data_IF_713485990734
#
_entry.id   IF_713485990734
#
_cell.length_a   1.000
_cell.length_b   1.000
_cell.length_c   1.000
_cell.angle_alpha   90.00
_cell.angle_beta   90.00
_cell.angle_gamma   90.00
#
_symmetry.space_group_name_H-M   'P 1'
#
loop_
_entity.id
_entity.type
_entity.pdbx_description
1 polymer ?
#
# COMPACT_ATOMS: atom_id res chain seq x y z
N UNK A 1 -32.19 10.22 16.19
CA UNK A 1 -30.57 9.37 15.84
C UNK A 1 -30.08 9.96 15.99
N UNK A 2 -28.89 9.13 17.39
CA UNK A 2 -27.63 9.68 17.13
C UNK A 2 -26.59 9.11 16.77
N UNK A 3 -26.04 10.07 16.05
CA UNK A 3 -24.46 9.58 15.02
C UNK A 3 -23.73 9.49 15.51
N UNK A 4 -22.72 8.60 15.31
CA UNK A 4 -21.55 8.39 16.10
C UNK A 4 -20.42 8.63 14.96
N UNK A 5 -20.25 9.68 15.19
CA UNK A 5 -19.36 10.48 14.21
C UNK A 5 -17.80 9.50 13.70
N UNK A 6 -17.52 9.08 15.41
CA UNK A 6 -16.38 8.70 15.88
C UNK A 6 -16.03 7.41 15.61
N UNK A 7 -17.95 6.71 14.73
CA UNK A 7 -17.45 5.43 14.55
C UNK A 7 -16.35 4.83 13.15
N UNK A 8 -15.89 4.16 13.05
CA UNK A 8 -15.02 3.68 12.09
C UNK A 8 -16.21 3.03 10.75
N UNK A 9 -16.87 2.47 11.54
CA UNK A 9 -18.06 2.05 10.42
C UNK A 9 -18.70 3.32 9.97
N UNK A 10 -18.55 4.45 10.16
CA UNK A 10 -19.48 5.54 9.28
C UNK A 10 -18.85 6.25 8.55
N UNK A 11 -19.41 6.37 7.63
CA UNK A 11 -18.70 7.08 5.91
C UNK A 11 -19.49 8.49 6.15
N UNK A 12 -20.46 8.58 6.53
CA UNK A 12 -21.31 10.06 6.44
C UNK A 12 -22.07 10.02 4.74
N UNK A 13 -21.72 9.25 3.64
CA UNK A 13 -22.39 9.52 2.54
C UNK A 13 -22.98 8.44 2.03
N UNK A 14 -23.20 7.31 2.99
CA UNK A 14 -23.84 6.47 2.67
C UNK A 14 -24.26 5.21 4.12
N UNK A 15 -25.47 4.30 4.33
CA UNK A 15 -25.61 4.08 5.15
C UNK A 15 -24.17 2.73 5.50
N UNK A 16 -23.79 2.70 6.67
CA UNK A 16 -22.53 1.87 6.99
C UNK A 16 -22.93 0.22 6.63
N UNK A 17 -21.80 -0.17 6.40
CA UNK A 17 -21.94 -2.03 6.23
C UNK A 17 -23.21 -2.70 7.48
N UNK A 18 -23.07 -2.15 8.08
CA UNK A 18 -23.85 -3.01 9.59
C UNK A 18 -24.94 -2.42 9.34
N UNK A 19 -25.13 -1.32 8.84
CA UNK A 19 -26.75 -1.06 8.67
C UNK A 19 -27.37 -1.43 7.32
N UNK A 20 -26.20 -1.93 6.16
CA UNK A 20 -26.44 -2.35 4.40
C UNK A 20 -26.99 -4.18 4.83
N UNK A 21 -26.31 -4.84 6.04
CA UNK A 21 -25.94 -6.17 6.28
C UNK A 21 -27.26 -6.67 7.50
N UNK A 22 -27.91 -5.35 8.18
CA UNK A 22 -28.03 -6.27 9.85
C UNK A 22 -29.17 -5.31 9.70
N UNK A 23 -30.02 -4.20 8.95
CA UNK A 23 -30.78 -3.31 9.40
C UNK A 23 -30.65 -2.41 10.27
N UNK A 24 -29.78 -2.41 11.14
CA UNK A 24 -29.35 -1.85 12.29
C UNK A 24 -29.60 0.04 12.42
N UNK A 25 -29.73 0.69 13.23
CA UNK A 25 -29.56 2.33 13.05
C UNK A 25 -28.64 2.84 13.78
N UNK A 26 -28.16 3.66 13.55
CA UNK A 26 -27.10 4.64 14.06
C UNK A 26 -27.33 5.75 15.57
N UNK A 27 -27.03 4.80 16.82
CA UNK A 27 -27.44 5.02 18.00
C UNK A 27 -26.33 4.86 18.84
N UNK A 28 -26.27 5.21 20.15
CA UNK A 28 -25.40 5.03 21.24
C UNK A 28 -25.50 3.82 21.83
N UNK A 29 -25.71 2.63 21.28
CA UNK A 29 -26.17 1.18 21.53
C UNK A 29 -25.84 0.17 20.23
N UNK A 30 -25.46 0.98 19.43
CA UNK A 30 -24.77 -0.08 18.49
C UNK A 30 -24.09 -1.15 18.77
N UNK A 31 -24.64 -2.03 18.50
CA UNK A 31 -23.66 -3.34 18.95
C UNK A 31 -22.38 -3.55 17.86
N UNK A 32 -22.08 -2.67 17.00
CA UNK A 32 -21.35 -2.58 15.73
C UNK A 32 -20.20 -1.38 15.71
N UNK A 33 -20.64 -0.86 17.25
CA UNK A 33 -19.12 0.63 17.40
C UNK A 33 -18.10 0.52 17.18
N UNK A 34 -17.36 0.59 16.85
CA UNK A 34 -15.61 0.74 16.80
C UNK A 34 -15.21 2.12 16.75
N UNK A 35 -14.64 2.43 18.43
CA UNK A 35 -14.49 4.13 18.13
C UNK A 35 -13.23 4.09 17.32
N UNK A 36 -13.09 5.40 16.83
CA UNK A 36 -11.96 6.07 16.10
C UNK A 36 -11.56 7.10 17.10
N UNK A 37 -10.38 7.66 17.71
CA UNK A 37 -10.11 8.84 18.09
C UNK A 37 -9.04 9.52 17.73
N UNK A 38 -8.73 9.72 16.13
CA UNK A 38 -7.66 10.06 15.25
C UNK A 38 -7.49 9.51 13.90
N UNK A 39 -6.62 10.01 13.14
CA UNK A 39 -5.88 9.95 11.84
C UNK A 39 -4.58 9.85 11.59
N UNK A 40 -4.33 8.95 11.14
CA UNK A 40 -2.59 8.16 10.22
C UNK A 40 -2.61 8.42 9.02
N UNK A 41 -2.20 8.96 8.26
CA UNK A 41 -2.20 9.46 6.80
C UNK A 41 -0.53 8.78 6.47
N UNK A 42 -0.99 7.73 5.48
CA UNK A 42 0.34 7.16 4.53
C UNK A 42 -0.11 7.52 3.10
N UNK A 43 1.54 8.44 2.69
CA UNK A 43 1.98 8.79 1.39
C UNK A 43 2.94 7.87 0.56
N UNK A 44 2.36 7.11 -0.60
CA UNK A 44 3.12 6.01 -1.36
C UNK A 44 2.17 5.81 -2.61
N UNK A 45 3.04 6.79 -3.25
CA UNK A 45 1.84 7.07 -4.40
C UNK A 45 2.57 5.52 -5.97
N UNK A 46 3.63 5.67 -5.82
CA UNK A 46 3.70 4.24 -7.02
C UNK A 46 5.41 3.79 -6.83
N UNK A 47 5.85 2.35 -7.25
CA UNK A 47 5.18 1.65 -8.21
C UNK A 47 4.62 0.87 -7.35
N UNK A 48 3.67 0.12 -7.99
CA UNK A 48 2.28 -0.62 -7.59
C UNK A 48 2.57 -1.83 -6.48
N UNK A 49 4.63 -2.41 -6.86
CA UNK A 49 4.89 -3.47 -6.03
C UNK A 49 5.96 -2.53 -4.79
N UNK A 50 6.18 -1.50 -4.43
CA UNK A 50 6.86 -0.91 -3.59
C UNK A 50 5.49 -0.38 -2.99
N UNK A 51 4.09 -0.29 -2.98
CA UNK A 51 3.08 0.02 -2.21
C UNK A 51 3.10 -1.27 -1.93
N UNK A 52 2.66 -2.37 -2.27
CA UNK A 52 2.54 -3.49 -1.70
C UNK A 52 3.58 -3.97 -0.78
N UNK A 53 4.97 -3.72 -0.77
CA UNK A 53 5.55 -3.72 -0.24
C UNK A 53 6.28 -2.78 1.26
N UNK A 54 5.08 -1.87 1.02
CA UNK A 54 4.50 -0.61 2.13
C UNK A 54 3.45 -1.44 3.21
N UNK A 55 3.22 -2.34 2.83
CA UNK A 55 1.18 -2.67 3.35
C UNK A 55 2.14 -3.30 4.72
N UNK A 56 3.28 -4.10 5.02
CA UNK A 56 3.57 -3.90 6.47
C UNK A 56 3.48 -3.44 7.47
N UNK A 57 3.75 -2.14 6.92
CA UNK A 57 3.64 -0.99 8.81
C UNK A 57 1.92 -1.10 8.85
N UNK A 58 0.91 -1.22 8.42
CA UNK A 58 -0.30 -1.31 8.76
C UNK A 58 -0.43 -2.84 10.02
N UNK A 59 0.21 -3.71 9.96
CA UNK A 59 0.04 -4.62 10.93
C UNK A 59 0.57 -3.67 12.35
N UNK A 60 2.28 -3.03 12.20
CA UNK A 60 2.37 -2.07 13.12
C UNK A 60 1.71 -0.95 13.37
N UNK A 61 0.94 -0.54 12.49
CA UNK A 61 -0.03 0.70 13.30
C UNK A 61 -1.08 0.18 13.87
N UNK A 62 -1.94 -0.63 13.57
CA UNK A 62 -2.98 -1.83 14.22
C UNK A 62 -2.92 -2.16 15.08
N UNK A 63 -1.09 -2.64 15.63
CA UNK A 63 -0.84 -3.25 16.78
C UNK A 63 -1.03 -2.28 18.00
N UNK A 64 -0.03 -1.16 17.54
CA UNK A 64 -0.09 0.26 17.97
C UNK A 64 -1.08 1.49 18.57
N UNK A 65 -1.68 1.66 17.06
CA UNK A 65 -2.92 2.90 17.39
C UNK A 65 -4.41 2.22 16.67
N UNK A 66 -4.37 0.60 17.21
CA UNK A 66 -5.96 0.27 16.98
C UNK A 66 -6.96 1.25 16.30
N UNK A 67 -7.19 2.41 17.22
CA UNK A 67 -8.07 3.20 17.30
C UNK A 67 -7.81 3.98 16.02
N UNK A 68 -7.00 4.33 15.33
CA UNK A 68 -7.04 5.69 14.28
C UNK A 68 -7.17 4.51 13.31
N UNK A 69 -7.55 5.75 12.37
CA UNK A 69 -8.17 5.54 10.53
C UNK A 69 -7.20 5.56 9.95
N UNK A 70 -6.77 4.69 9.41
CA UNK A 70 -5.48 4.84 8.55
C UNK A 70 -6.53 5.55 7.32
N UNK A 71 -5.65 6.76 6.58
CA UNK A 71 -5.48 7.41 5.25
C UNK A 71 -4.55 6.58 4.33
N UNK A 72 -4.94 6.53 2.73
CA UNK A 72 -3.17 5.94 2.66
C UNK A 72 -3.59 6.86 1.02
N UNK A 73 -2.83 7.84 0.29
CA UNK A 73 -2.48 8.51 -0.86
C UNK A 73 -1.96 7.75 -1.81
N UNK A 74 -1.53 7.07 -2.61
CA UNK A 74 -1.57 6.33 -3.51
C UNK A 74 -1.83 6.01 -5.22
N UNK A 75 -1.55 5.87 -6.19
CA UNK A 75 -1.85 6.13 -7.67
C UNK A 75 -2.66 3.97 -7.79
N UNK A 76 -2.33 3.47 -6.69
CA UNK A 76 -2.80 2.24 -7.21
C UNK A 76 -3.50 1.35 -5.51
N UNK A 77 -4.79 2.68 -5.43
CA UNK A 77 -5.73 1.70 -4.51
C UNK A 77 -6.89 0.51 -4.69
N UNK A 78 -6.06 -0.08 -5.58
CA UNK A 78 -6.70 -1.52 -6.01
C UNK A 78 -6.07 -2.91 -5.11
N UNK A 79 -4.87 -2.41 -4.61
CA UNK A 79 -3.70 -3.46 -4.10
C UNK A 79 -3.86 -3.08 -2.66
N UNK A 80 -4.79 -1.72 -2.04
CA UNK A 80 -4.48 -1.98 -0.75
C UNK A 80 -5.14 -2.75 -0.07
N UNK A 81 -5.23 -3.25 1.28
CA UNK A 81 -5.64 -4.01 2.06
C UNK A 81 -7.15 -3.74 2.82
N UNK A 82 -7.58 -4.37 3.39
CA UNK A 82 -8.99 -3.96 4.08
C UNK A 82 -8.69 -3.03 5.12
N UNK A 83 -7.48 -3.70 5.79
CA UNK A 83 -7.14 -2.45 6.72
C UNK A 83 -6.64 -0.83 6.76
N UNK A 84 -7.04 -0.59 5.69
CA UNK A 84 -6.80 0.65 5.14
C UNK A 84 -8.35 1.35 5.42
N UNK A 85 -9.06 2.32 6.06
CA UNK A 85 -10.10 3.02 5.83
C UNK A 85 -10.26 3.74 4.95
N UNK A 86 -9.62 4.57 4.00
CA UNK A 86 -9.54 5.69 3.40
C UNK A 86 -8.59 5.12 1.91
N UNK A 87 -8.63 4.38 1.24
CA UNK A 87 -7.78 4.44 -0.38
C UNK A 87 -7.82 5.60 -0.92
N UNK A 88 -7.05 6.18 -1.09
CA UNK A 88 -7.55 7.91 -1.59
C UNK A 88 -6.08 7.43 -2.61
N UNK A 89 -6.80 8.25 -4.16
CA UNK A 89 -5.65 8.45 -5.05
C UNK A 89 -5.16 10.19 -5.37
N UNK A 90 -4.06 10.49 -6.03
CA UNK A 90 -3.72 11.86 -6.02
C UNK A 90 -4.82 12.97 -6.93
N UNK A 91 -5.84 13.00 -6.63
CA UNK A 91 -6.85 13.83 -7.02
C UNK A 91 -7.18 15.15 -6.46
N UNK A 92 -7.68 16.44 -7.17
CA UNK A 92 -8.29 17.53 -6.55
C UNK A 92 -8.99 17.46 -5.54
N UNK A 93 -10.22 16.44 -5.50
CA UNK A 93 -11.54 16.20 -4.74
C UNK A 93 -10.74 15.20 -3.53
N UNK A 94 -9.43 14.13 -3.30
CA UNK A 94 -8.68 14.06 -2.29
C UNK A 94 -7.94 14.84 -1.62
N UNK A 95 -7.39 15.52 -2.30
CA UNK A 95 -6.34 16.39 -1.96
C UNK A 95 -7.37 17.67 -1.05
N UNK A 96 -8.36 18.12 -1.51
CA UNK A 96 -9.09 18.98 -1.33
C UNK A 96 -9.71 18.56 0.28
N UNK A 97 -10.42 17.19 0.50
CA UNK A 97 -10.65 16.52 1.38
C UNK A 97 -9.70 16.43 2.60
N UNK A 98 -8.36 16.10 1.87
CA UNK A 98 -7.07 16.02 2.96
C UNK A 98 -7.07 16.85 3.89
N UNK A 99 -6.64 18.30 3.29
CA UNK A 99 -6.70 19.34 3.29
C UNK A 99 -7.88 19.96 4.46
N UNK A 100 -8.71 19.24 4.81
CA UNK A 100 -10.03 19.47 5.55
C UNK A 100 -9.46 18.88 7.30
N UNK A 101 -8.67 18.02 7.27
CA UNK A 101 -8.41 16.82 7.80
C UNK A 101 -7.44 17.25 8.87
N UNK A 102 -7.56 16.86 10.49
CA UNK A 102 -6.34 16.92 11.12
C UNK A 102 -5.59 15.30 11.51
N UNK A 103 -4.72 15.06 11.16
CA UNK A 103 -3.80 13.84 11.64
C UNK A 103 -2.87 14.11 12.48
N UNK A 104 -2.96 12.70 13.44
CA UNK A 104 -1.63 12.90 14.57
C UNK A 104 -0.39 12.02 14.30
N UNK A 105 -0.33 11.34 12.72
CA UNK A 105 1.00 11.04 11.87
C UNK A 105 0.73 11.04 10.28
N UNK A 106 1.91 11.57 9.87
CA UNK A 106 1.81 11.52 8.56
C UNK A 106 3.21 10.75 8.22
N UNK A 107 3.17 9.71 7.22
CA UNK A 107 4.16 9.18 6.90
C UNK A 107 4.20 9.11 5.02
N UNK A 108 5.20 10.15 5.23
CA UNK A 108 5.44 10.17 3.65
C UNK A 108 6.56 9.39 2.64
N UNK A 109 6.81 8.10 2.44
CA UNK A 109 7.94 7.22 1.52
C UNK A 109 7.79 7.63 0.59
N UNK A 110 7.84 8.67 -0.45
CA UNK A 110 8.08 9.02 -1.70
C UNK A 110 9.04 10.54 -1.72
N UNK A 111 9.57 10.50 -2.54
CA UNK A 111 10.65 11.88 -3.04
C UNK A 111 9.70 12.38 -4.02
N UNK A 112 8.71 11.94 -4.34
CA UNK A 112 8.05 13.16 -5.61
C UNK A 112 7.61 14.38 -5.15
N UNK A 113 7.99 15.51 -5.55
CA UNK A 113 7.52 17.23 -5.38
C UNK A 113 6.48 17.45 -4.73
N UNK A 114 5.40 16.93 -5.57
CA UNK A 114 4.00 16.66 -5.34
C UNK A 114 3.64 15.76 -4.07
N UNK A 115 4.18 14.50 -3.56
CA UNK A 115 3.63 13.93 -1.96
C UNK A 115 4.95 14.48 -1.25
N UNK A 116 6.09 15.32 -1.40
CA UNK A 116 6.76 16.24 0.02
C UNK A 116 5.78 17.23 -0.07
N UNK A 117 5.24 17.99 -1.16
CA UNK A 117 4.83 19.83 -0.59
C UNK A 117 3.35 18.88 0.07
N UNK A 118 2.93 18.10 -0.16
CA UNK A 118 1.68 17.77 0.22
C UNK A 118 1.82 17.53 1.69
N UNK A 119 2.84 16.56 2.23
CA UNK A 119 2.63 16.53 3.55
C UNK A 119 3.33 17.58 4.43
N UNK A 120 3.75 18.86 3.68
CA UNK A 120 3.73 20.26 4.57
C UNK A 120 2.73 20.80 4.57
N UNK A 121 1.92 20.83 3.50
CA UNK A 121 0.39 21.55 3.73
C UNK A 121 -0.25 20.94 4.71
N UNK A 122 -0.23 19.52 5.15
CA UNK A 122 -0.86 19.04 5.46
C UNK A 122 -0.80 19.31 7.22
N UNK A 123 -2.12 19.77 7.74
CA UNK A 123 -2.37 19.61 9.94
C UNK A 123 -1.90 18.56 10.37
N UNK A 124 -0.42 17.93 10.65
CA UNK A 124 0.12 17.13 10.61
C UNK A 124 0.75 17.26 12.15
N UNK A 125 0.92 16.16 13.42
CA UNK A 125 1.47 16.11 14.56
C UNK A 125 2.66 15.87 14.40
N UNK A 126 2.88 14.49 13.86
CA UNK A 126 3.73 13.93 14.29
C UNK A 126 4.24 13.18 12.19
N UNK A 127 5.54 14.18 12.14
CA UNK A 127 5.71 13.54 10.49
C UNK A 127 7.10 12.85 10.38
N UNK A 128 7.38 11.66 9.68
CA UNK A 128 8.20 10.86 8.87
C UNK A 128 8.10 10.78 7.09
N UNK A 129 8.83 10.23 7.14
CA UNK A 129 9.93 10.45 5.73
C UNK A 129 10.30 11.29 5.36
N UNK A 130 9.72 11.54 3.81
CA UNK A 130 10.75 12.85 2.76
C UNK A 130 9.45 13.94 2.71
N UNK A 131 10.09 15.47 3.04
CA UNK A 131 9.44 16.48 2.27
C UNK A 131 10.00 17.56 1.98
N UNK A 132 10.42 18.82 2.25
CA UNK A 132 11.03 19.79 1.30
C UNK A 132 11.79 20.15 1.83
N UNK A 133 13.46 20.76 1.56
CA UNK A 133 13.97 21.52 2.12
C UNK A 133 14.60 22.40 0.85
N UNK A 134 14.46 23.89 1.11
CA UNK A 134 14.80 24.80 0.01
C UNK A 134 13.82 24.47 -1.42
N UNK A 135 12.73 24.08 -1.36
CA UNK A 135 11.47 23.38 -2.31
C UNK A 135 12.23 22.23 -3.16
N UNK A 136 13.43 21.15 -2.94
CA UNK A 136 13.55 19.95 -2.98
C UNK A 136 13.49 19.19 -1.98
N UNK A 137 13.20 17.92 -2.40
CA UNK A 137 12.84 16.48 -1.68
C UNK A 137 14.01 16.22 -0.92
N UNK A 138 13.82 16.32 0.46
CA UNK A 138 14.70 15.77 1.39
C UNK A 138 13.88 15.17 2.86
N UNK A 139 14.79 14.37 3.53
CA UNK A 139 14.48 13.53 4.40
C UNK A 139 13.88 14.71 6.13
N UNK A 140 12.70 14.22 6.41
CA UNK A 140 12.44 15.21 7.63
C UNK A 140 12.84 15.15 9.06
N UNK A 141 13.40 13.67 9.38
CA UNK A 141 14.19 12.80 10.16
C UNK A 141 15.74 12.44 9.66
N UNK A 142 16.02 12.17 11.27
CA UNK A 142 17.86 11.66 11.21
C UNK A 142 17.22 10.19 10.40
N UNK A 143 16.31 9.29 10.83
CA UNK A 143 16.08 8.29 10.59
C UNK A 143 15.69 7.93 8.94
N UNK A 144 14.92 9.12 8.07
CA UNK A 144 14.80 8.72 7.00
C UNK A 144 16.02 9.23 5.77
N UNK A 145 17.38 9.70 6.66
CA UNK A 145 18.30 10.10 6.04
C UNK A 145 19.38 8.71 5.39
N UNK A 146 19.27 7.18 5.83
CA UNK A 146 20.10 6.64 4.97
C UNK A 146 18.81 6.17 3.52
N UNK A 147 17.44 6.13 3.72
CA UNK A 147 16.67 5.77 2.61
C UNK A 147 17.07 6.84 1.18
N UNK A 148 17.12 8.22 1.80
CA UNK A 148 17.23 9.03 1.02
C UNK A 148 18.84 8.50 0.35
N UNK A 149 19.63 8.92 1.20
CA UNK A 149 21.09 8.26 0.50
C UNK A 149 21.49 7.49 -0.61
N UNK A 150 20.61 6.83 -0.31
CA UNK A 150 20.57 5.22 -1.21
C UNK A 150 19.56 5.94 -2.40
N UNK A 151 18.93 6.53 -2.70
CA UNK A 151 18.40 6.68 -3.53
C UNK A 151 19.04 8.23 -4.23
N UNK A 152 20.04 8.94 -3.90
CA UNK A 152 20.54 10.16 -4.51
C UNK A 152 21.98 9.83 -4.87
N UNK A 153 22.44 8.40 -4.31
CA UNK A 153 23.89 8.13 -4.28
C UNK A 153 24.40 6.93 -5.06
N UNK A 154 24.61 6.63 -5.95
CA UNK A 154 25.50 5.13 -6.67
C UNK A 154 26.02 4.40 -5.72
N UNK A 155 27.23 5.03 -4.92
CA UNK A 155 27.82 4.95 -3.81
C UNK A 155 27.43 4.30 -2.26
N UNK A 156 26.59 5.06 -1.98
CA UNK A 156 25.38 4.80 -0.70
C UNK A 156 24.57 3.68 -1.45
N UNK A 157 24.06 3.74 -2.60
CA UNK A 157 23.19 2.34 -3.02
C UNK A 157 24.26 1.16 -2.97
N UNK A 158 25.36 0.88 -3.70
CA UNK A 158 26.13 -0.21 -3.82
C UNK A 158 26.54 -0.39 -2.28
N UNK A 159 26.58 0.13 -1.65
CA UNK A 159 27.06 -0.14 -0.23
C UNK A 159 25.95 -1.00 0.74
N UNK A 160 24.88 -0.39 0.09
CA UNK A 160 23.68 -0.67 0.96
C UNK A 160 23.40 -2.36 1.47
N UNK A 161 23.71 -2.62 2.39
CA UNK A 161 23.41 -3.86 2.76
C UNK A 161 22.10 -4.20 3.67
N UNK A 162 21.09 -2.79 4.10
CA UNK A 162 19.87 -2.80 4.39
C UNK A 162 19.12 -3.71 3.49
N UNK A 163 17.42 -4.33 3.57
CA UNK A 163 16.61 -4.87 3.26
C UNK A 163 15.28 -4.23 2.95
N UNK A 164 14.74 -4.07 2.18
CA UNK A 164 13.94 -2.39 1.81
C UNK A 164 12.92 -2.24 2.77
N UNK A 165 12.35 -3.69 3.25
CA UNK A 165 11.54 -3.48 4.97
C UNK A 165 12.24 -2.57 5.73
N UNK A 166 13.68 -3.18 6.40
CA UNK A 166 14.57 -2.18 7.40
C UNK A 166 14.11 -0.88 7.09
N UNK A 167 14.62 -0.71 5.62
CA UNK A 167 14.80 1.16 5.36
C UNK A 167 13.39 1.82 5.69
N UNK A 168 12.19 1.25 4.83
CA UNK A 168 11.17 1.67 5.56
C UNK A 168 10.19 1.93 6.59
N UNK A 169 10.88 0.52 7.86
CA UNK A 169 10.78 0.84 9.17
C UNK A 169 11.48 1.78 10.03
N UNK A 170 12.36 1.90 9.31
CA UNK A 170 13.87 3.03 10.20
C UNK A 170 13.00 4.28 9.78
N UNK A 171 12.62 4.28 8.98
CA UNK A 171 12.11 5.69 8.38
C UNK A 171 10.88 6.38 9.19
N UNK A 172 9.94 5.38 10.18
CA UNK A 172 9.34 5.82 11.01
C UNK A 172 9.57 5.83 12.77
N UNK A 173 10.91 5.53 12.44
CA UNK A 173 11.23 5.01 14.32
C UNK A 173 11.19 3.85 14.18
N UNK A 174 11.06 2.83 13.38
CA UNK A 174 10.28 1.63 14.52
C UNK A 174 11.01 0.68 13.50
N UNK A 175 11.08 -0.69 14.67
CA UNK A 175 12.26 -1.69 14.50
C UNK A 175 11.61 -2.77 13.60
N UNK A 176 11.88 -3.84 12.11
CA UNK A 176 11.03 -4.54 11.68
C UNK A 176 11.24 -5.89 12.50
N UNK A 177 10.26 -6.38 12.29
CA UNK A 177 10.12 -7.41 13.50
C UNK A 177 9.58 -8.56 12.51
N UNK A 178 9.82 -8.61 11.26
CA UNK A 178 9.13 -9.22 10.49
C UNK A 178 7.76 -9.70 9.95
N UNK A 179 7.01 -8.59 10.07
CA UNK A 179 5.43 -7.72 9.45
C UNK A 179 5.30 -8.58 8.23
N UNK A 180 4.78 -9.40 7.79
CA UNK A 180 4.26 -10.33 6.78
C UNK A 180 3.77 -8.61 5.53
N UNK A 181 3.70 -9.24 4.66
CA UNK A 181 2.41 -8.35 3.40
C UNK A 181 1.36 -8.71 3.64
N UNK A 182 0.67 -7.54 3.80
CA UNK A 182 -1.14 -7.69 3.61
C UNK A 182 -1.85 -7.38 2.18
N UNK A 183 -1.97 -8.17 1.97
CA UNK A 183 -3.37 -7.88 0.15
C UNK A 183 -4.14 -8.01 0.68
N UNK A 184 -5.07 -7.33 -0.54
CA UNK A 184 -6.47 -7.48 -0.62
C UNK A 184 -7.72 -8.66 -0.46
N UNK A 185 -7.77 -8.75 0.75
CA UNK A 185 -9.06 -9.73 1.27
C UNK A 185 -9.97 -10.60 -0.21
N UNK A 186 -9.74 -9.86 -1.12
CA UNK A 186 -11.00 -10.03 -2.20
C UNK A 186 -10.08 -11.69 -3.05
N UNK A 187 -11.10 -12.97 -2.76
CA UNK A 187 -10.97 -13.64 -3.45
C UNK A 187 -11.39 -13.78 -4.44
N UNK A 188 -10.85 -13.76 -5.65
CA UNK A 188 -11.24 -13.83 -6.89
C UNK A 188 -11.04 -15.24 -7.62
N UNK A 189 -12.21 -16.13 -6.92
CA UNK A 189 -12.36 -17.48 -7.32
C UNK A 189 -12.54 -18.05 -8.90
N UNK A 190 -11.39 -16.79 -9.64
CA UNK A 190 -11.14 -17.33 -11.21
C UNK A 190 -10.84 -18.63 -11.04
N UNK A 191 -12.27 -19.31 -11.53
CA UNK A 191 -11.77 -20.81 -11.92
C UNK A 191 -11.35 -21.46 -13.34
N UNK A 192 -10.74 -21.38 -13.76
CA UNK A 192 -10.07 -21.68 -15.07
C UNK A 192 -10.81 -23.37 -15.56
N UNK A 193 -12.10 -23.35 -15.90
CA UNK A 193 -12.97 -24.52 -15.91
C UNK A 193 -12.24 -25.52 -16.98
N UNK A 194 -11.19 -25.19 -18.06
CA UNK A 194 -10.22 -26.08 -19.01
C UNK A 194 -9.12 -26.94 -18.15
N UNK A 195 -8.50 -26.30 -16.73
CA UNK A 195 -7.60 -27.47 -15.96
C UNK A 195 -8.18 -28.21 -15.41
N UNK A 196 -7.08 -28.77 -15.51
CA UNK A 196 -7.61 -30.15 -14.55
C UNK A 196 -6.85 -30.62 -12.89
N UNK A 197 -7.82 -30.17 -12.41
CA UNK A 197 -7.23 -30.40 -10.49
C UNK A 197 -6.45 -31.04 -10.16
N UNK A 198 -6.29 -32.11 -10.75
CA UNK A 198 -5.48 -32.86 -10.75
C UNK A 198 -3.85 -32.72 -10.94
N UNK A 199 -3.22 -31.95 -11.54
CA UNK A 199 -1.72 -31.76 -12.33
C UNK A 199 -1.71 -30.23 -11.61
N UNK A 200 -0.32 -30.09 -11.47
CA UNK A 200 0.06 -28.76 -10.98
C UNK A 200 -0.01 -28.10 -12.18
N UNK A 201 0.13 -26.70 -11.37
CA UNK A 201 -0.01 -25.51 -11.96
C UNK A 201 1.21 -24.36 -12.27
N UNK A 202 2.14 -24.27 -12.75
CA UNK A 202 3.13 -23.59 -13.26
C UNK A 202 2.38 -22.16 -13.61
N UNK A 203 3.15 -21.07 -12.85
CA UNK A 203 2.54 -19.72 -13.52
C UNK A 203 3.70 -19.00 -14.29
N UNK A 204 4.16 -18.82 -15.68
CA UNK A 204 5.17 -17.97 -16.51
C UNK A 204 4.94 -16.65 -16.31
N UNK A 205 5.55 -15.93 -15.39
CA UNK A 205 5.57 -14.55 -15.04
C UNK A 205 6.19 -14.20 -16.25
N UNK A 206 6.02 -13.36 -17.55
CA UNK A 206 6.50 -13.54 -18.89
C UNK A 206 6.92 -12.08 -19.13
N UNK A 207 6.30 -11.35 -18.20
CA UNK A 207 6.24 -9.95 -18.29
C UNK A 207 6.86 -8.90 -17.41
N UNK A 208 7.95 -7.96 -17.67
CA UNK A 208 8.53 -6.98 -16.73
C UNK A 208 7.97 -5.41 -16.87
N UNK A 209 7.25 -5.42 -17.46
CA UNK A 209 6.81 -3.83 -17.88
C UNK A 209 7.66 -3.15 -19.13
N UNK A 210 7.36 -2.32 -19.10
CA UNK A 210 8.13 -1.79 -20.87
C UNK A 210 9.65 -0.89 -20.00
N UNK A 211 9.41 -0.62 -18.85
CA UNK A 211 10.95 0.27 -17.92
C UNK A 211 12.22 -0.62 -18.26
N UNK A 212 12.32 -1.74 -18.06
CA UNK A 212 13.32 -2.58 -18.24
C UNK A 212 13.40 -3.64 -19.00
N UNK A 213 13.86 -3.77 -20.06
CA UNK A 213 13.84 -4.52 -21.40
C UNK A 213 14.80 -5.35 -21.39
N UNK A 214 15.75 -5.06 -20.37
CA UNK A 214 17.09 -6.46 -19.84
C UNK A 214 16.54 -7.32 -19.31
N UNK A 215 15.47 -7.12 -18.87
CA UNK A 215 14.90 -8.37 -17.48
C UNK A 215 14.04 -9.12 -18.39
N UNK A 216 13.73 -9.00 -19.01
CA UNK A 216 12.87 -9.74 -20.31
C UNK A 216 13.38 -10.68 -21.05
N UNK A 217 12.71 -11.98 -20.15
CA UNK A 217 13.48 -13.29 -21.13
C UNK A 217 13.49 -13.42 -22.34
N UNK A 218 14.22 -13.84 -23.68
CA UNK A 218 13.60 -14.17 -25.02
C UNK A 218 12.44 -14.82 -25.42
N UNK A 219 12.03 -14.69 -25.84
CA UNK A 219 10.46 -15.43 -26.33
C UNK A 219 10.65 -16.86 -26.51
N UNK A 220 12.36 -17.43 -27.20
CA UNK A 220 12.19 -18.72 -27.51
C UNK A 220 12.64 -19.26 -26.60
N UNK A 221 13.08 -18.77 -25.46
CA UNK A 221 13.28 -19.52 -23.92
C UNK A 221 11.75 -19.75 -22.95
N UNK A 222 11.17 -18.61 -23.11
CA UNK A 222 9.69 -18.93 -22.82
C UNK A 222 9.06 -19.71 -23.09
N UNK A 223 9.08 -20.08 -24.63
CA UNK A 223 8.50 -21.23 -25.54
C UNK A 223 9.22 -22.23 -25.29
N UNK A 224 10.23 -23.02 -25.04
CA UNK A 224 11.48 -24.42 -24.64
C UNK A 224 10.84 -24.22 -23.23
N UNK A 225 10.78 -23.75 -21.89
CA UNK A 225 10.40 -23.86 -21.29
C UNK A 225 8.92 -24.18 -20.69
N UNK A 226 7.95 -23.66 -21.27
CA UNK A 226 6.41 -24.11 -21.36
C UNK A 226 6.47 -25.52 -22.14
N UNK A 227 7.01 -25.66 -22.85
CA UNK A 227 6.72 -27.04 -24.00
C UNK A 227 7.64 -28.03 -23.14
N UNK A 228 8.96 -28.30 -21.66
CA UNK A 228 9.01 -29.02 -20.86
C UNK A 228 8.27 -29.31 -19.92
N UNK A 229 7.64 -28.54 -19.61
CA UNK A 229 6.47 -28.63 -18.14
C UNK A 229 5.49 -28.95 -19.12
N UNK A 230 4.84 -28.39 -19.90
CA UNK A 230 3.86 -29.61 -20.78
C UNK A 230 3.94 -30.94 -20.80
N UNK A 231 5.57 -31.11 -21.75
CA UNK A 231 5.62 -32.61 -21.21
C UNK A 231 5.59 -33.30 -20.93
N UNK A 232 6.17 -32.88 -19.25
CA UNK A 232 6.56 -33.25 -18.50
C UNK A 232 5.14 -33.55 -17.42
N UNK A 233 3.54 -33.01 -17.93
CA UNK A 233 2.02 -33.69 -17.65
C UNK A 233 1.79 -32.42 -16.57
N UNK A 234 2.80 -31.13 -16.90
CA UNK A 234 2.17 -29.82 -15.73
C UNK A 234 1.34 -29.43 -16.60
N UNK A 235 0.52 -28.48 -16.03
CA UNK A 235 -0.69 -27.28 -16.40
C UNK A 235 0.28 -26.43 -16.35
N UNK A 236 0.55 -25.49 -17.97
CA UNK A 236 1.05 -24.06 -17.75
C UNK A 236 0.16 -22.97 -18.25
N UNK A 237 0.07 -21.67 -17.41
CA UNK A 237 -0.62 -20.07 -17.52
C UNK A 237 0.22 -19.33 -17.53
N UNK A 238 0.44 -18.79 -18.39
CA UNK A 238 1.10 -17.17 -19.24
C UNK A 238 1.02 -16.26 -18.06
N UNK A 239 1.46 -15.79 -17.39
CA UNK A 239 0.84 -14.18 -16.58
C UNK A 239 1.58 -13.15 -16.94
N UNK A 240 0.68 -12.13 -17.56
CA UNK A 240 1.33 -11.34 -18.04
C UNK A 240 -0.11 -10.08 -18.01
N UNK A 241 0.06 -8.30 -18.56
CA UNK A 241 -0.65 -7.45 -18.22
C UNK A 241 -1.05 -7.42 -19.32
N UNK A 242 -1.71 -6.19 -19.95
CA UNK A 242 -2.68 -5.72 -21.06
C UNK A 242 -1.15 -5.14 -21.71
N UNK A 243 0.10 -5.43 -21.30
CA UNK A 243 0.99 -4.95 -22.42
C UNK A 243 1.44 -5.26 -23.95
#
# INVERSE_FOLDING_TARGET
MDIRYDCRQFKGTMPCQPHKVHGVECNLKCKYYVPTDGNILIIKLGAMGDVIRTTPLLIRMKKEFPNKRIYWLTDFPAVLPDLVDFPLTFSVEHLTYLRSLKFDMGINLDKESEACALLEQLDIKKKFGFGLHQGMPAPISESANHKFLTGISDTYSKANTHHYMKEIFDICDWEYNGEEYVLPSKKHNARIDSLDDSKPIIGLNTGCGVRWPSRQWPFGHWQEIANMLLTSGLHVLLLGGSE
#
